data_IF_003182958779
#
_entry.id   IF_003182958779
#
_cell.length_a   1.000
_cell.length_b   1.000
_cell.length_c   1.000
_cell.angle_alpha   90.00
_cell.angle_beta   90.00
_cell.angle_gamma   90.00
#
_symmetry.space_group_name_H-M   'P 1'
#
loop_
_entity.id
_entity.type
_entity.pdbx_description
1 polymer ?
#
# COMPACT_ATOMS: atom_id res chain seq x y z
N UNK A 1 -7.66 -63.40 20.91
CA UNK A 1 -8.82 -62.15 20.76
C UNK A 1 -8.46 -61.98 19.81
N UNK A 2 -10.11 -61.82 19.61
CA UNK A 2 -10.13 -60.90 17.82
C UNK A 2 -9.79 -59.61 17.83
N UNK A 3 -8.93 -58.68 16.97
CA UNK A 3 -8.04 -57.62 16.20
C UNK A 3 -9.68 -57.09 16.62
N UNK A 4 -9.63 -55.98 17.32
CA UNK A 4 -10.86 -54.34 17.15
C UNK A 4 -10.00 -54.03 16.18
N UNK A 5 -10.72 -53.48 14.57
CA UNK A 5 -10.75 -53.07 13.37
C UNK A 5 -11.29 -51.62 13.48
N UNK A 6 -10.61 -50.26 14.14
CA UNK A 6 -11.43 -49.25 13.91
C UNK A 6 -11.61 -48.55 13.14
N UNK A 7 -12.40 -48.13 12.81
CA UNK A 7 -12.44 -47.08 11.24
C UNK A 7 -12.57 -45.87 11.50
N UNK A 8 -11.29 -45.04 10.95
CA UNK A 8 -11.06 -43.45 10.80
C UNK A 8 -11.44 -43.14 9.63
N UNK A 9 -11.46 -41.90 9.90
CA UNK A 9 -11.45 -40.45 8.71
C UNK A 9 -11.05 -39.84 9.12
N UNK A 10 -10.40 -39.51 7.52
CA UNK A 10 -8.98 -38.10 7.66
C UNK A 10 -9.85 -36.88 7.18
N UNK A 11 -10.03 -36.25 8.20
CA UNK A 11 -10.41 -34.29 7.91
C UNK A 11 -8.99 -33.72 7.39
N UNK A 12 -9.15 -33.00 6.66
CA UNK A 12 -8.21 -31.85 6.32
C UNK A 12 -8.50 -30.25 6.27
N UNK A 13 -8.16 -29.56 6.89
CA UNK A 13 -8.52 -27.89 6.71
C UNK A 13 -8.03 -27.40 5.22
N UNK A 14 -9.48 -26.96 4.71
CA UNK A 14 -9.50 -26.28 3.96
C UNK A 14 -9.67 -25.00 3.70
N UNK A 15 -8.87 -24.07 2.97
CA UNK A 15 -8.42 -22.73 3.34
C UNK A 15 -8.55 -22.11 1.79
N UNK A 16 -9.59 -21.12 1.72
CA UNK A 16 -9.57 -20.42 0.64
C UNK A 16 -8.81 -19.26 0.73
N UNK A 17 -7.96 -18.93 -0.42
CA UNK A 17 -7.34 -18.06 -0.58
C UNK A 17 -7.84 -16.95 -1.62
N UNK A 18 -7.49 -15.69 -1.32
CA UNK A 18 -8.16 -14.67 -2.00
C UNK A 18 -7.45 -13.05 -2.46
N UNK A 19 -7.13 -12.60 -3.42
CA UNK A 19 -6.70 -11.07 -3.00
C UNK A 19 -7.34 -10.18 -2.14
N UNK A 20 -6.99 -9.46 -1.65
CA UNK A 20 -7.53 -8.21 -1.02
C UNK A 20 -8.01 -7.42 -1.76
N UNK A 21 -7.70 -6.75 -2.57
CA UNK A 21 -7.75 -6.15 -4.38
C UNK A 21 -8.28 -6.20 -5.49
N UNK A 22 -8.90 -6.10 -6.26
CA UNK A 22 -9.12 -6.45 -7.69
C UNK A 22 -7.81 -6.14 -8.83
N UNK A 23 -7.44 -6.83 -9.31
CA UNK A 23 -6.58 -6.49 -10.50
C UNK A 23 -6.15 -8.02 -11.55
N UNK A 24 -5.26 -7.52 -12.62
CA UNK A 24 -4.87 -8.55 -13.66
C UNK A 24 -4.12 -9.74 -12.65
N UNK A 25 -4.03 -10.83 -12.86
CA UNK A 25 -2.55 -11.76 -12.23
C UNK A 25 -1.64 -11.38 -13.31
N UNK A 26 -0.31 -11.01 -12.27
CA UNK A 26 0.48 -10.63 -13.09
C UNK A 26 1.92 -12.37 -13.48
N UNK A 27 1.86 -12.91 -12.00
CA UNK A 27 2.25 -14.37 -11.89
C UNK A 27 1.68 -15.45 -11.28
N UNK A 28 1.65 -16.04 -12.00
CA UNK A 28 1.35 -17.63 -11.12
C UNK A 28 3.11 -18.64 -10.17
N UNK A 29 3.08 -18.45 -9.07
CA UNK A 29 4.51 -19.05 -8.63
C UNK A 29 4.45 -20.31 -8.19
N UNK A 30 3.04 -21.22 -8.22
CA UNK A 30 2.91 -22.26 -7.53
C UNK A 30 1.98 -23.17 -8.68
N UNK A 31 1.72 -23.95 -8.81
CA UNK A 31 1.29 -25.41 -9.09
C UNK A 31 0.26 -25.93 -8.38
N UNK A 32 -0.73 -26.43 -9.19
CA UNK A 32 -1.61 -27.53 -8.27
C UNK A 32 -0.84 -28.81 -7.78
N UNK A 33 -1.08 -29.13 -6.75
CA UNK A 33 0.34 -30.09 -6.07
C UNK A 33 1.27 -30.16 -5.30
N UNK A 34 1.68 -28.67 -5.28
CA UNK A 34 2.86 -27.89 -4.31
C UNK A 34 2.59 -27.79 -3.54
N UNK A 35 3.90 -27.89 -2.25
CA UNK A 35 3.57 -27.97 -0.82
C UNK A 35 3.77 -26.80 -0.91
N UNK A 36 3.00 -25.72 -0.13
CA UNK A 36 3.51 -24.43 0.20
C UNK A 36 3.53 -24.37 2.00
N UNK A 37 4.14 -23.05 2.79
CA UNK A 37 4.07 -22.48 3.66
C UNK A 37 3.71 -21.10 3.81
N UNK A 38 3.39 -21.40 5.05
CA UNK A 38 2.73 -19.69 5.43
C UNK A 38 3.87 -18.86 5.09
N UNK A 39 2.85 -17.31 4.54
CA UNK A 39 3.46 -16.01 4.34
C UNK A 39 4.37 -16.39 2.41
N UNK A 40 4.69 -18.08 2.41
CA UNK A 40 4.69 -17.93 0.80
C UNK A 40 3.80 -17.61 -0.63
N UNK A 41 4.79 -16.95 -1.59
CA UNK A 41 4.19 -15.90 -2.32
C UNK A 41 3.61 -17.32 -3.34
N UNK A 42 2.20 -17.01 -3.62
CA UNK A 42 1.29 -17.89 -4.37
C UNK A 42 1.09 -17.35 -5.82
N UNK A 43 0.91 -15.98 -5.75
CA UNK A 43 0.50 -15.42 -7.13
C UNK A 43 0.96 -13.83 -6.78
N UNK A 44 1.35 -13.11 -8.00
CA UNK A 44 0.86 -11.34 -7.72
C UNK A 44 0.28 -10.84 -8.56
N UNK A 45 -0.17 -9.88 -8.22
CA UNK A 45 -1.02 -8.89 -9.01
C UNK A 45 -0.12 -8.02 -10.15
N UNK A 46 -0.36 -7.87 -11.39
CA UNK A 46 0.01 -6.34 -12.39
C UNK A 46 -0.04 -5.17 -11.24
N UNK A 47 1.46 -4.94 -11.16
CA UNK A 47 1.47 -3.20 -10.53
C UNK A 47 1.97 -1.89 -11.11
N UNK A 48 2.14 -2.68 -12.22
CA UNK A 48 2.50 -1.55 -13.27
C UNK A 48 1.51 0.18 -12.93
N UNK A 49 0.13 -0.16 -13.07
CA UNK A 49 -0.66 1.02 -12.65
C UNK A 49 -0.47 1.38 -11.46
N UNK A 50 -0.32 0.82 -10.33
CA UNK A 50 -0.03 1.25 -9.10
C UNK A 50 1.67 2.03 -8.57
N UNK A 51 2.41 1.35 -8.79
CA UNK A 51 4.06 1.90 -9.33
C UNK A 51 3.82 3.49 -10.02
N UNK A 52 2.94 3.70 -11.40
CA UNK A 52 2.57 4.70 -11.91
C UNK A 52 2.12 5.43 -11.23
N UNK A 53 1.28 5.43 -10.33
CA UNK A 53 0.18 6.25 -9.83
C UNK A 53 0.79 6.48 -8.12
N UNK A 54 1.64 5.64 -7.47
CA UNK A 54 2.73 6.05 -6.37
C UNK A 54 3.91 7.06 -7.17
N UNK A 55 4.26 7.04 -8.38
CA UNK A 55 5.14 7.72 -8.70
C UNK A 55 4.98 9.02 -8.95
N UNK A 56 3.58 9.13 -9.69
CA UNK A 56 2.97 10.61 -9.46
C UNK A 56 2.77 10.97 -8.26
N UNK A 57 2.10 10.26 -7.24
CA UNK A 57 2.06 11.14 -6.26
C UNK A 57 3.20 11.58 -5.09
N UNK A 58 4.25 10.92 -5.70
CA UNK A 58 5.69 11.01 -5.15
C UNK A 58 6.20 12.73 -5.93
N UNK A 59 5.88 12.51 -7.07
CA UNK A 59 5.92 13.62 -7.68
C UNK A 59 5.49 15.20 -7.52
N UNK A 60 3.92 15.31 -6.89
CA UNK A 60 2.98 16.10 -6.59
C UNK A 60 3.24 16.23 -5.13
N UNK A 61 4.02 15.52 -4.36
CA UNK A 61 4.51 15.80 -3.17
C UNK A 61 5.74 16.18 -3.27
N UNK A 62 6.89 16.39 -3.94
CA UNK A 62 7.91 17.01 -3.93
C UNK A 62 7.98 18.28 -4.13
N UNK A 63 7.20 18.55 -5.41
CA UNK A 63 6.23 20.08 -5.94
C UNK A 63 5.60 20.28 -4.85
N UNK A 64 4.93 20.31 -3.93
CA UNK A 64 4.04 21.05 -2.54
C UNK A 64 5.21 21.25 -2.06
N UNK A 65 6.09 20.09 -1.10
CA UNK A 65 7.34 20.10 -0.76
C UNK A 65 8.12 21.34 -0.66
N UNK A 66 8.18 21.91 -2.09
CA UNK A 66 9.26 22.82 -2.66
C UNK A 66 8.58 24.19 -2.36
N UNK A 67 7.28 24.22 -2.90
CA UNK A 67 6.34 25.30 -2.89
C UNK A 67 5.92 26.02 -1.55
N UNK A 68 5.90 25.04 -0.38
CA UNK A 68 6.33 25.34 1.02
C UNK A 68 7.52 25.82 1.62
N UNK A 69 8.18 25.22 1.14
CA UNK A 69 9.94 25.66 1.52
C UNK A 69 10.24 27.21 0.76
N UNK A 70 9.67 27.50 -0.52
CA UNK A 70 9.94 28.57 -1.44
C UNK A 70 8.58 29.71 -0.26
N UNK A 71 7.81 29.24 -0.15
CA UNK A 71 6.80 29.99 0.70
C UNK A 71 7.65 30.35 2.43
N UNK A 72 8.29 29.68 2.44
CA UNK A 72 8.85 29.90 4.19
C UNK A 72 10.16 30.82 3.75
N UNK A 73 10.78 30.67 2.62
CA UNK A 73 11.84 31.63 2.15
C UNK A 73 11.67 32.81 1.77
N UNK A 74 9.88 32.88 1.35
CA UNK A 74 10.05 34.42 0.99
C UNK A 74 9.13 34.92 1.96
N UNK A 75 8.92 34.09 3.10
CA UNK A 75 7.84 34.89 4.21
C UNK A 75 8.80 34.32 5.52
N UNK A 76 9.95 35.21 5.83
CA UNK A 76 11.00 35.18 7.01
C UNK A 76 10.75 35.81 8.12
N UNK A 77 9.65 36.31 8.26
CA UNK A 77 9.16 37.08 9.18
C UNK A 77 7.63 37.13 9.12
N UNK A 78 7.44 36.17 9.76
CA UNK A 78 5.57 36.04 9.53
C UNK A 78 5.19 36.78 10.70
N UNK A 79 4.84 38.44 9.93
CA UNK A 79 4.43 39.28 11.63
C UNK A 79 2.71 39.55 11.08
N UNK A 80 2.08 38.94 9.85
CA UNK A 80 0.68 39.14 9.74
C UNK A 80 0.46 37.55 10.03
N UNK A 81 -1.38 38.40 10.30
CA UNK A 81 -2.02 37.00 10.59
C UNK A 81 -2.71 36.64 9.30
N UNK A 82 -2.61 37.36 8.14
CA UNK A 82 -2.78 36.80 6.79
C UNK A 82 -1.48 35.97 6.17
N UNK A 83 -0.52 36.04 6.54
CA UNK A 83 0.80 35.06 6.50
C UNK A 83 0.76 33.80 7.46
N UNK A 84 0.37 34.14 8.50
CA UNK A 84 0.27 32.86 9.21
C UNK A 84 -1.16 31.77 8.41
N UNK A 85 -2.31 32.71 8.37
CA UNK A 85 -2.96 31.32 7.57
C UNK A 85 -2.57 31.02 6.20
N UNK A 86 -1.91 31.33 5.55
CA UNK A 86 -1.56 31.07 4.78
C UNK A 86 -0.45 30.06 4.54
N UNK A 87 0.81 30.01 5.74
CA UNK A 87 1.65 29.29 5.86
C UNK A 87 0.25 27.65 6.20
N UNK A 88 -0.35 28.19 7.47
CA UNK A 88 -1.52 26.87 7.63
C UNK A 88 -1.79 26.04 6.48
N UNK A 89 -2.11 26.84 5.49
CA UNK A 89 -3.14 26.57 4.08
C UNK A 89 -1.55 25.51 3.52
N UNK A 90 -0.74 26.21 3.64
CA UNK A 90 0.56 25.62 2.65
C UNK A 90 1.31 23.97 3.64
N UNK A 91 0.69 23.88 4.76
CA UNK A 91 1.20 23.10 5.37
C UNK A 91 0.01 21.72 5.34
N UNK A 92 -1.04 22.40 5.24
CA UNK A 92 -1.83 21.53 5.40
C UNK A 92 -2.14 20.58 4.27
N UNK A 93 -1.43 21.33 2.78
CA UNK A 93 -1.43 20.98 1.53
C UNK A 93 -0.42 19.82 1.58
N UNK A 94 0.51 20.21 2.30
CA UNK A 94 1.71 19.35 2.76
C UNK A 94 1.32 18.39 2.85
N UNK A 95 0.74 18.04 4.43
CA UNK A 95 0.39 17.17 4.90
C UNK A 95 -0.56 16.39 4.28
N UNK A 96 -1.45 16.55 3.31
CA UNK A 96 -2.23 15.56 2.54
C UNK A 96 -1.44 15.15 1.10
N UNK A 97 -0.69 15.90 0.80
CA UNK A 97 0.20 14.99 0.20
C UNK A 97 0.62 13.80 0.60
N UNK A 98 1.55 14.00 1.89
CA UNK A 98 2.02 12.90 2.55
C UNK A 98 0.94 11.90 2.16
N UNK A 99 -0.03 11.85 3.07
CA UNK A 99 -0.87 10.70 3.35
C UNK A 99 -1.65 10.10 2.04
N UNK A 100 -1.34 10.56 1.15
CA UNK A 100 -1.91 10.34 -0.59
C UNK A 100 -0.44 9.49 -1.12
N UNK A 101 0.65 9.57 -0.94
CA UNK A 101 1.99 8.75 -0.95
C UNK A 101 1.66 7.36 -0.32
N UNK A 102 1.04 8.00 1.64
CA UNK A 102 1.21 6.75 2.15
C UNK A 102 -0.26 5.88 1.67
N UNK A 103 -0.66 6.27 1.02
CA UNK A 103 -2.43 5.49 1.05
C UNK A 103 -1.63 4.79 -0.58
N UNK A 104 -0.90 5.31 -1.18
CA UNK A 104 -0.15 4.34 -2.85
C UNK A 104 0.66 3.79 -2.20
N UNK A 105 1.39 3.98 -1.43
CA UNK A 105 2.68 2.77 -0.47
C UNK A 105 1.30 1.43 -0.21
N UNK A 106 0.02 1.75 0.92
CA UNK A 106 -0.45 0.77 1.25
C UNK A 106 -1.30 -0.14 -0.07
N UNK A 107 -1.04 0.54 -1.24
CA UNK A 107 -2.02 -0.23 -2.15
C UNK A 107 -0.65 -1.27 -2.90
N UNK A 108 0.72 -1.11 -3.09
CA UNK A 108 1.76 -1.39 -4.09
C UNK A 108 2.35 -3.05 -3.06
#
# INVERSE_FOLDING_TARGET
MPDKVFKGNVSAKIIEVRFALSGKTSKILKKTGDTVRKGELLASLDKGILQTNLDRQLADYEKTRADFEIFNLKNPQISDDLSKYLKTEKQAQLNASVKEVELAKIRL
#
